data_IF_670787854132
#
_entry.id   IF_670787854132
#
_cell.length_a   1.000
_cell.length_b   1.000
_cell.length_c   1.000
_cell.angle_alpha   90.00
_cell.angle_beta   90.00
_cell.angle_gamma   90.00
#
_symmetry.space_group_name_H-M   'P 1'
#
loop_
_entity.id
_entity.type
_entity.pdbx_description
1 polymer ?
#
# COMPACT_ATOMS: atom_id res chain seq x y z
N UNK A 1 0.69 13.08 -8.85
CA UNK A 1 1.43 12.57 -7.51
C UNK A 1 2.57 11.68 -7.57
N UNK A 2 3.76 11.30 -6.92
CA UNK A 2 4.45 10.44 -7.43
C UNK A 2 4.13 9.11 -7.25
N UNK A 3 3.18 8.76 -6.78
CA UNK A 3 2.23 7.31 -6.73
C UNK A 3 2.03 7.28 -7.97
N UNK A 4 1.67 7.97 -8.93
CA UNK A 4 1.38 7.69 -10.51
C UNK A 4 2.38 8.26 -11.67
N UNK A 5 3.31 8.39 -10.99
CA UNK A 5 4.38 8.49 -12.11
C UNK A 5 5.08 7.05 -11.75
N UNK A 6 5.43 6.20 -10.95
CA UNK A 6 5.94 5.21 -10.64
C UNK A 6 5.05 4.04 -11.24
N UNK A 7 4.11 4.03 -11.54
CA UNK A 7 2.92 3.44 -11.67
C UNK A 7 2.81 2.97 -13.46
N UNK A 8 3.17 4.28 -13.68
CA UNK A 8 3.06 4.43 -15.29
C UNK A 8 3.71 3.35 -16.16
N UNK A 9 5.01 2.99 -15.78
CA UNK A 9 5.97 2.10 -16.53
C UNK A 9 5.39 0.23 -16.10
N UNK A 10 4.86 0.49 -15.15
CA UNK A 10 4.45 -0.72 -14.81
C UNK A 10 2.95 -1.21 -15.14
N UNK A 11 2.51 -0.21 -15.75
CA UNK A 11 1.68 -0.69 -16.51
C UNK A 11 -0.08 -0.99 -15.96
N UNK A 12 -1.00 -1.26 -16.33
CA UNK A 12 -2.24 -1.93 -15.64
C UNK A 12 -1.74 -3.09 -14.94
N UNK A 13 -2.60 -3.45 -13.22
CA UNK A 13 -2.59 -3.91 -12.76
C UNK A 13 -3.50 -5.43 -12.82
N UNK A 14 -2.76 -6.49 -13.22
CA UNK A 14 -3.64 -7.67 -13.83
C UNK A 14 -4.17 -8.57 -12.68
N UNK A 15 -3.60 -8.96 -11.67
CA UNK A 15 -3.58 -9.92 -10.49
C UNK A 15 -3.02 -8.95 -9.37
N UNK A 16 -4.31 -9.26 -8.52
CA UNK A 16 -3.67 -8.54 -6.79
C UNK A 16 -3.80 -9.84 -5.60
N UNK A 17 -3.14 -10.22 -5.16
CA UNK A 17 -3.49 -10.80 -3.55
C UNK A 17 -3.03 -10.39 -2.70
N UNK A 18 -3.45 -10.60 -1.46
CA UNK A 18 -3.27 -10.06 -0.15
C UNK A 18 -2.01 -11.09 0.14
N UNK A 19 -0.71 -10.55 0.87
CA UNK A 19 0.43 -11.52 1.14
C UNK A 19 0.83 -11.20 2.51
N UNK A 20 -0.11 -9.82 3.20
CA UNK A 20 -0.07 -9.85 4.51
C UNK A 20 -0.71 -8.56 5.19
N UNK A 21 -1.23 -8.59 6.39
CA UNK A 21 -1.47 -7.80 7.28
C UNK A 21 -1.26 -7.11 8.46
N UNK A 22 -0.62 -5.81 8.93
CA UNK A 22 -0.52 -6.30 9.97
C UNK A 22 -0.77 -4.86 10.43
N UNK A 23 -1.67 -4.96 11.97
CA UNK A 23 -1.83 -4.07 12.92
C UNK A 23 -0.59 -3.71 13.94
N UNK A 24 -0.86 -2.07 13.84
CA UNK A 24 0.33 -1.41 14.65
C UNK A 24 -0.02 -0.19 15.23
N UNK A 25 0.69 0.20 16.51
CA UNK A 25 0.29 1.12 17.39
C UNK A 25 0.80 2.34 16.91
N UNK A 26 2.20 1.95 16.37
CA UNK A 26 3.11 3.23 16.47
C UNK A 26 3.59 2.82 14.82
N UNK A 27 3.82 3.68 14.48
CA UNK A 27 3.94 4.07 12.84
C UNK A 27 5.01 5.13 12.51
N UNK A 28 6.54 5.20 12.58
CA UNK A 28 7.15 5.92 12.35
C UNK A 28 7.48 7.80 11.71
N UNK A 29 7.25 8.87 12.41
CA UNK A 29 6.81 9.85 11.82
C UNK A 29 5.53 10.49 11.90
N UNK A 30 4.52 9.64 12.38
CA UNK A 30 3.36 9.85 12.66
C UNK A 30 2.84 9.54 14.18
N UNK A 31 1.73 10.32 15.22
CA UNK A 31 1.45 10.11 16.26
C UNK A 31 0.80 8.79 16.30
N UNK A 32 0.42 8.31 17.88
CA UNK A 32 -0.17 6.83 18.48
C UNK A 32 -1.31 7.10 17.70
N UNK A 33 -1.73 5.83 16.94
CA UNK A 33 -2.64 5.82 16.30
C UNK A 33 -3.31 4.43 15.91
N UNK A 34 -4.20 3.65 15.88
CA UNK A 34 -4.51 2.64 15.24
C UNK A 34 -4.19 2.38 13.15
N UNK A 35 -3.01 1.68 12.82
CA UNK A 35 -2.38 1.58 11.86
C UNK A 35 -3.03 0.32 11.27
N UNK A 36 -2.88 -0.35 9.94
CA UNK A 36 -2.92 -1.58 9.17
C UNK A 36 -1.82 -1.34 8.16
N UNK A 37 -0.53 -1.75 8.15
CA UNK A 37 -0.31 -1.78 6.90
C UNK A 37 -0.21 -3.53 6.16
N UNK A 38 -0.62 -2.77 4.73
CA UNK A 38 -1.11 -4.25 4.05
C UNK A 38 -0.20 -4.32 2.76
N UNK A 39 0.25 -5.29 2.90
CA UNK A 39 1.20 -6.00 1.99
C UNK A 39 0.20 -6.38 1.05
N UNK A 40 0.60 -6.40 -0.77
CA UNK A 40 -0.18 -6.99 -1.52
C UNK A 40 1.31 -7.59 -2.93
N UNK A 41 0.71 -9.11 -2.98
CA UNK A 41 1.78 -9.53 -4.39
C UNK A 41 0.88 -8.74 -5.64
N UNK A 42 1.19 -8.35 -6.55
CA UNK A 42 1.26 -7.67 -7.98
C UNK A 42 1.38 -7.79 -8.87
N UNK A 43 1.15 -8.62 -9.70
CA UNK A 43 1.53 -8.61 -11.07
C UNK A 43 1.00 -7.45 -11.71
N UNK A 44 1.88 -6.42 -12.52
CA UNK A 44 1.59 -5.10 -13.55
C UNK A 44 1.99 -5.93 -15.20
N UNK A 45 1.25 -5.23 -16.01
CA UNK A 45 1.04 -5.47 -17.40
C UNK A 45 3.38 -5.73 -17.62
N UNK A 46 3.93 -5.01 -16.92
CA UNK A 46 5.37 -5.06 -17.89
C UNK A 46 5.94 -5.09 -16.39
N UNK A 47 5.32 -5.63 -15.52
CA UNK A 47 6.29 -5.98 -14.57
C UNK A 47 5.47 -7.16 -13.44
N UNK A 48 6.06 -8.45 -13.68
CA UNK A 48 5.06 -9.53 -13.51
C UNK A 48 4.74 -9.77 -11.65
N UNK A 49 5.81 -9.34 -11.04
CA UNK A 49 5.96 -9.58 -9.64
C UNK A 49 6.60 -8.17 -9.39
N UNK A 50 5.59 -7.39 -8.06
CA UNK A 50 5.69 -6.50 -7.47
C UNK A 50 5.30 -6.79 -6.01
N UNK A 51 5.94 -6.28 -5.22
CA UNK A 51 5.12 -6.38 -3.42
C UNK A 51 4.22 -4.60 -3.40
N UNK A 52 2.77 -4.42 -3.43
CA UNK A 52 2.10 -2.99 -2.93
C UNK A 52 1.87 -3.07 -1.41
N UNK A 53 2.68 -2.09 -0.93
CA UNK A 53 2.23 -2.07 0.57
C UNK A 53 1.80 -0.62 0.81
N UNK A 54 0.35 -0.82 1.29
CA UNK A 54 -0.46 0.69 1.65
C UNK A 54 -0.29 0.24 3.19
N UNK A 55 -0.11 1.96 3.63
CA UNK A 55 -0.38 2.35 5.25
C UNK A 55 -2.09 2.53 5.47
N UNK A 56 -2.91 2.18 6.36
CA UNK A 56 -3.78 2.86 6.07
C UNK A 56 -4.10 3.33 7.70
N UNK A 57 -5.11 4.18 8.17
CA UNK A 57 -5.45 4.81 9.54
C UNK A 57 -7.29 4.69 9.45
N UNK A 58 -7.76 4.47 10.56
CA UNK A 58 -9.03 4.56 10.80
C UNK A 58 -9.49 5.90 11.54
N UNK A 59 -9.72 6.61 10.46
CA UNK A 59 -9.97 7.86 11.24
C UNK A 59 -11.44 8.14 11.25
N UNK A 60 -12.09 8.74 12.71
CA UNK A 60 -13.72 8.90 12.85
C UNK A 60 -14.72 7.97 11.45
N UNK A 61 -14.31 6.65 11.48
CA UNK A 61 -15.06 5.60 10.73
C UNK A 61 -14.54 5.69 9.24
N UNK A 62 -13.86 6.31 8.60
CA UNK A 62 -13.32 6.58 7.53
C UNK A 62 -11.74 6.27 7.23
N UNK A 63 -11.84 5.18 6.27
CA UNK A 63 -10.18 4.56 5.91
C UNK A 63 -9.80 6.01 5.45
N UNK A 64 -8.19 6.04 5.78
CA UNK A 64 -7.44 7.08 4.86
C UNK A 64 -6.35 6.46 4.62
N UNK A 65 -5.27 6.45 3.16
CA UNK A 65 -4.54 6.30 2.94
C UNK A 65 -2.95 7.21 3.29
N UNK A 66 -2.19 7.08 4.39
CA UNK A 66 -1.12 7.77 4.68
C UNK A 66 -0.10 6.93 3.60
N UNK A 67 0.06 5.74 3.20
CA UNK A 67 1.39 5.59 2.60
C UNK A 67 1.10 5.14 1.56
N UNK A 68 1.63 4.43 0.20
CA UNK A 68 1.44 3.50 -0.93
C UNK A 68 2.96 3.63 -1.43
N UNK A 69 3.45 2.38 -1.53
CA UNK A 69 4.89 2.20 -2.17
C UNK A 69 4.64 0.92 -3.07
N UNK A 70 5.50 0.79 -4.02
CA UNK A 70 5.64 -0.40 -5.09
C UNK A 70 7.22 -0.33 -4.81
N UNK A 71 7.72 -2.20 -4.50
CA UNK A 71 8.88 -2.95 -4.33
C UNK A 71 8.86 -3.56 -6.03
#
# INVERSE_FOLDING_TARGET
GFARARRTPLGQPQRRSLLEAKRTRKLVGNPDGEYDDVAFKTSFQHKAQAVERVVVTKETGTWRVLGYRIY
#
